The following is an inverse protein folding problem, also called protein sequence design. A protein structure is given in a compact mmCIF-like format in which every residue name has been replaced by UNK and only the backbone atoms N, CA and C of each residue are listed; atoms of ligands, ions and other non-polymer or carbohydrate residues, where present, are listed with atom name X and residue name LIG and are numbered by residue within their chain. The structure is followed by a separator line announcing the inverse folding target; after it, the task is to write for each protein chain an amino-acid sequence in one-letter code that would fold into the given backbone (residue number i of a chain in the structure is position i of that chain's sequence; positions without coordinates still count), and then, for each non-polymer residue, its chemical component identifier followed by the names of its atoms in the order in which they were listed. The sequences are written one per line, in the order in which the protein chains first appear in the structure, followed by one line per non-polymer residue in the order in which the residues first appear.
data_IF_039369314474
#
_entry.id   IF_039369314474
#
_cell.length_a   1.000
_cell.length_b   1.000
_cell.length_c   1.000
_cell.angle_alpha   90.00
_cell.angle_beta   90.00
_cell.angle_gamma   90.00
#
_symmetry.space_group_name_H-M   'P 1'
#
loop_
_entity.id
_entity.type
_entity.pdbx_description
1 polymer ?
#
# COMPACT_ATOMS: atom_id res chain seq x y z
N UNK A 1 11.23 70.82 62.12
CA UNK A 1 10.11 69.95 61.76
C UNK A 1 9.56 70.21 60.22
N UNK A 2 10.76 69.66 59.18
CA UNK A 2 9.90 69.47 57.56
C UNK A 2 11.27 69.16 57.07
N UNK A 3 11.01 67.78 56.84
CA UNK A 3 12.14 67.29 55.88
C UNK A 3 12.21 65.53 56.01
N UNK A 4 10.87 65.17 56.20
CA UNK A 4 10.54 63.88 56.08
C UNK A 4 9.12 63.02 55.29
N UNK A 5 9.20 63.22 54.16
CA UNK A 5 8.38 62.68 53.43
C UNK A 5 8.25 63.07 51.80
N UNK A 6 9.53 62.77 51.39
CA UNK A 6 9.74 62.82 50.28
C UNK A 6 10.11 62.01 49.29
N UNK A 7 10.79 60.85 49.55
CA UNK A 7 11.34 59.50 49.60
C UNK A 7 10.71 58.64 49.16
N UNK A 8 9.58 58.49 49.51
CA UNK A 8 8.84 56.83 49.52
C UNK A 8 7.89 56.43 48.70
N UNK A 9 7.65 57.29 47.58
CA UNK A 9 6.52 57.52 46.56
C UNK A 9 7.05 57.23 45.15
N UNK A 10 8.59 57.30 45.12
CA UNK A 10 9.23 56.33 43.89
C UNK A 10 9.58 56.17 43.84
N UNK A 11 9.44 54.84 44.44
CA UNK A 11 10.20 53.40 44.48
C UNK A 11 8.91 52.20 43.92
N UNK A 12 7.96 52.34 44.67
CA UNK A 12 6.81 51.95 43.90
C UNK A 12 6.17 51.75 42.11
N UNK A 13 6.42 52.82 41.37
CA UNK A 13 6.20 53.02 40.10
C UNK A 13 7.21 52.30 39.37
N UNK A 14 8.51 51.89 39.79
CA UNK A 14 9.32 51.19 39.17
C UNK A 14 9.07 49.81 39.11
N UNK A 15 8.56 49.11 40.10
CA UNK A 15 8.72 47.96 40.31
C UNK A 15 7.08 47.39 39.76
N UNK A 16 6.13 48.06 39.27
CA UNK A 16 4.74 47.96 38.44
C UNK A 16 5.27 47.18 37.01
N UNK A 17 6.35 48.49 36.12
CA UNK A 17 6.52 47.99 35.05
C UNK A 17 7.53 47.03 34.55
N UNK A 18 7.95 46.75 35.98
CA UNK A 18 8.75 45.40 34.80
C UNK A 18 8.18 43.59 35.21
N UNK A 19 7.22 43.77 35.75
CA UNK A 19 6.12 42.49 36.10
C UNK A 19 5.69 42.51 34.90
N UNK A 20 4.98 43.65 33.95
CA UNK A 20 3.92 43.77 32.99
C UNK A 20 5.22 42.88 31.52
N UNK A 21 6.14 43.42 31.88
CA UNK A 21 6.66 42.89 30.24
C UNK A 21 7.65 41.00 29.95
N UNK A 22 7.41 40.87 31.36
CA UNK A 22 7.40 39.80 31.55
C UNK A 22 6.14 38.20 30.63
N UNK A 23 5.12 39.12 31.12
CA UNK A 23 4.08 38.04 30.63
C UNK A 23 3.56 38.39 29.22
N UNK A 24 4.65 39.21 27.99
CA UNK A 24 3.85 38.88 27.12
C UNK A 24 4.90 38.33 25.90
N UNK A 25 5.91 37.85 26.34
CA UNK A 25 6.80 36.71 25.97
C UNK A 25 6.47 35.16 25.61
N UNK A 26 5.42 34.71 26.64
CA UNK A 26 5.00 33.60 26.88
C UNK A 26 3.68 33.09 25.60
N UNK A 27 3.74 34.18 24.52
CA UNK A 27 2.31 33.59 24.03
C UNK A 27 2.67 33.11 22.49
N UNK A 28 3.78 32.70 22.21
CA UNK A 28 4.41 32.81 20.83
C UNK A 28 5.11 31.64 20.54
N UNK A 29 4.80 30.56 20.66
CA UNK A 29 5.26 29.07 20.51
C UNK A 29 4.10 28.26 20.63
N UNK A 30 2.75 28.47 20.23
CA UNK A 30 2.43 26.87 20.16
C UNK A 30 2.73 26.79 18.65
N UNK A 31 3.22 26.45 18.25
CA UNK A 31 3.79 25.53 17.51
C UNK A 31 2.61 24.17 17.82
N UNK A 32 1.65 24.22 16.43
CA UNK A 32 0.90 23.50 16.12
C UNK A 32 1.75 21.75 15.98
N UNK A 33 1.48 21.41 17.51
CA UNK A 33 2.35 19.77 17.59
C UNK A 33 0.99 19.09 17.05
N UNK A 34 1.30 18.49 15.56
CA UNK A 34 0.15 17.72 14.79
C UNK A 34 0.32 16.76 15.75
N UNK A 35 -0.84 16.25 16.08
CA UNK A 35 -1.12 15.11 16.72
C UNK A 35 -0.51 13.73 16.22
N UNK A 36 0.47 13.55 16.06
CA UNK A 36 1.19 12.57 15.93
C UNK A 36 0.41 11.17 16.56
N UNK A 37 -0.48 11.18 17.27
CA UNK A 37 -0.94 10.39 18.12
C UNK A 37 -1.97 8.81 17.58
N UNK A 38 -2.54 10.24 16.63
CA UNK A 38 -3.49 8.80 15.77
C UNK A 38 -2.84 8.04 14.63
N UNK A 39 -2.90 6.73 14.46
CA UNK A 39 -2.47 5.81 13.51
C UNK A 39 -2.70 6.01 12.13
N UNK A 40 -1.67 6.71 11.49
CA UNK A 40 -2.23 6.19 9.63
C UNK A 40 -2.54 5.08 9.60
N UNK A 41 -3.68 5.37 8.97
CA UNK A 41 -4.66 4.05 8.79
C UNK A 41 -4.83 3.93 7.05
N UNK A 42 -3.81 2.82 6.30
CA UNK A 42 -3.39 2.53 4.96
C UNK A 42 -4.04 1.36 4.43
N UNK A 43 -4.84 1.38 3.32
CA UNK A 43 -5.62 0.59 2.87
C UNK A 43 -5.03 -0.02 1.56
N UNK A 44 -4.48 -1.46 1.86
CA UNK A 44 -3.54 -2.13 0.94
C UNK A 44 -3.75 -3.15 0.47
N UNK A 45 -3.64 -3.31 -1.22
CA UNK A 45 -4.22 -4.56 -2.34
C UNK A 45 -3.45 -5.89 -1.34
N UNK A 46 -3.85 -6.80 -1.39
CA UNK A 46 -3.17 -7.75 -0.67
C UNK A 46 -1.97 -8.42 -0.97
N UNK A 47 -1.77 -8.41 -2.82
CA UNK A 47 -0.44 -8.47 -3.02
C UNK A 47 0.61 -7.83 -2.32
N UNK A 48 0.16 -6.68 -2.34
CA UNK A 48 1.59 -5.77 -1.58
C UNK A 48 1.39 -5.77 -0.20
N UNK A 49 1.22 -6.73 1.01
CA UNK A 49 0.92 -6.98 1.67
C UNK A 49 2.24 -7.00 3.02
N UNK A 50 3.36 -7.87 2.11
CA UNK A 50 4.35 -8.64 2.96
C UNK A 50 5.38 -7.29 2.79
N UNK A 51 5.67 -6.37 1.27
CA UNK A 51 6.55 -5.59 1.62
C UNK A 51 5.91 -4.34 2.42
N UNK A 52 4.84 -4.33 2.33
CA UNK A 52 4.01 -3.30 2.86
C UNK A 52 4.29 -3.21 4.72
N UNK A 53 4.05 -4.55 5.18
CA UNK A 53 4.25 -4.85 6.50
C UNK A 53 5.62 -4.34 6.95
N UNK A 54 6.41 -4.14 6.30
CA UNK A 54 8.27 -4.19 6.52
C UNK A 54 8.43 -1.83 6.12
N UNK A 55 7.82 -1.67 5.56
CA UNK A 55 7.61 -0.21 5.05
C UNK A 55 7.16 0.22 6.17
N UNK A 56 5.63 -0.21 6.66
CA UNK A 56 5.08 0.42 7.81
C UNK A 56 5.75 0.54 9.20
N UNK A 57 7.02 -0.87 9.16
CA UNK A 57 7.75 -0.74 10.44
C UNK A 57 8.78 0.08 10.67
N UNK A 58 9.43 0.47 9.17
CA UNK A 58 10.38 1.20 9.18
C UNK A 58 10.15 3.09 9.27
N UNK A 59 8.54 3.14 8.68
CA UNK A 59 8.16 4.33 9.14
C UNK A 59 7.89 4.46 10.20
N UNK A 60 7.40 3.31 10.77
CA UNK A 60 6.91 3.61 11.95
C UNK A 60 8.31 3.89 13.50
N UNK A 61 9.38 3.38 12.94
CA UNK A 61 10.48 3.64 13.68
C UNK A 61 10.79 4.89 13.47
N UNK A 62 11.20 5.44 11.94
CA UNK A 62 11.95 7.22 11.46
C UNK A 62 11.25 7.88 12.06
N UNK A 63 9.43 8.02 12.19
CA UNK A 63 8.33 9.16 12.65
C UNK A 63 7.76 9.37 13.93
N UNK A 64 7.70 7.56 14.61
CA UNK A 64 6.86 7.56 15.60
C UNK A 64 6.11 7.38 15.47
N UNK A 65 5.44 7.59 14.26
CA UNK A 65 3.70 7.78 14.10
C UNK A 65 2.88 6.02 13.88
N UNK A 66 2.50 5.46 14.28
CA UNK A 66 1.69 3.82 14.36
C UNK A 66 1.02 3.93 12.88
N UNK A 67 1.02 2.44 12.22
CA UNK A 67 0.43 2.51 11.08
C UNK A 67 -0.16 1.50 11.30
N UNK A 68 -1.86 1.69 10.68
CA UNK A 68 -2.35 0.55 10.68
C UNK A 68 -3.04 0.13 9.40
N UNK A 69 -2.59 -1.15 8.97
CA UNK A 69 -2.92 -1.73 7.35
C UNK A 69 -4.36 -2.39 7.63
N UNK A 70 -4.94 -1.97 6.56
CA UNK A 70 -6.10 -2.81 5.58
C UNK A 70 -5.75 -3.38 4.50
N UNK A 71 -5.84 -4.60 4.63
CA UNK A 71 -5.74 -5.66 3.17
C UNK A 71 -6.77 -6.25 3.04
N UNK A 72 -7.27 -5.90 1.93
CA UNK A 72 -8.02 -6.76 0.90
C UNK A 72 -7.68 -7.00 -0.29
N UNK A 73 -8.35 -6.88 -1.22
CA UNK A 73 -8.40 -6.87 -3.34
C UNK A 73 -8.71 -5.27 -3.24
N UNK A 74 -8.23 -5.12 -3.94
CA UNK A 74 -8.20 -3.31 -4.81
C UNK A 74 -9.64 -2.91 -4.88
N UNK A 75 -10.44 -4.22 -5.69
CA UNK A 75 -12.34 -3.50 -5.84
C UNK A 75 -12.91 -3.62 -4.28
N UNK A 76 -12.62 -4.04 -3.27
CA UNK A 76 -13.29 -4.26 -1.83
C UNK A 76 -12.72 -3.06 -1.08
N UNK A 77 -11.80 -2.59 -0.99
CA UNK A 77 -11.04 -1.59 -0.47
C UNK A 77 -11.40 -0.10 -1.40
N UNK A 78 -11.73 -0.35 -2.46
CA UNK A 78 -12.20 0.78 -3.38
C UNK A 78 -13.72 1.24 -2.77
N UNK A 79 -14.56 -0.38 -2.86
CA UNK A 79 -15.80 0.13 -2.40
C UNK A 79 -15.94 0.73 -1.10
N UNK A 80 -15.52 0.36 -0.14
CA UNK A 80 -15.04 0.58 1.68
C UNK A 80 -14.86 2.53 1.51
N UNK A 81 -13.88 2.69 1.00
CA UNK A 81 -13.54 4.12 0.54
C UNK A 81 -14.74 4.85 -0.08
N UNK A 82 -15.62 4.62 -1.19
CA UNK A 82 -16.82 4.99 -1.49
C UNK A 82 -17.82 5.31 -0.64
N UNK A 83 -18.22 4.24 0.19
CA UNK A 83 -18.73 4.50 1.51
C UNK A 83 -18.16 4.98 2.92
N UNK A 84 -17.22 5.89 2.92
CA UNK A 84 -16.71 6.42 3.86
C UNK A 84 -16.01 5.95 5.08
N UNK A 85 -15.19 4.36 4.48
CA UNK A 85 -14.01 4.03 5.62
C UNK A 85 -13.30 4.99 5.82
N UNK A 86 -12.33 4.87 7.15
CA UNK A 86 -11.98 6.46 7.41
C UNK A 86 -10.50 6.10 6.77
N UNK A 87 -9.76 5.61 5.76
CA UNK A 87 -8.57 5.47 5.27
C UNK A 87 -7.91 6.72 4.94
N UNK A 88 -6.93 6.89 5.30
CA UNK A 88 -5.99 8.09 5.12
C UNK A 88 -5.24 8.15 3.78
N UNK A 89 -4.50 7.14 3.05
CA UNK A 89 -3.80 6.77 1.91
C UNK A 89 -4.46 5.04 1.59
N UNK A 90 -4.52 4.83 -0.18
CA UNK A 90 -4.95 3.75 -0.22
C UNK A 90 -4.03 3.68 -1.76
N UNK A 91 -3.38 2.32 -1.45
CA UNK A 91 -2.39 1.84 -2.64
C UNK A 91 -3.35 0.32 -3.08
N UNK A 92 -3.51 0.40 -4.36
CA UNK A 92 -4.07 0.20 -5.18
C UNK A 92 -3.24 -0.90 -6.14
N UNK A 93 -3.54 -2.13 -6.49
CA UNK A 93 -3.14 -3.12 -7.59
C UNK A 93 -2.94 -2.61 -9.04
N UNK A 94 -3.89 -1.73 -9.28
CA UNK A 94 -4.46 -0.80 -10.69
C UNK A 94 -3.94 0.64 -10.89
N UNK A 95 -4.18 1.19 -11.55
CA UNK A 95 -4.32 2.56 -11.75
C UNK A 95 -5.78 3.13 -12.05
N UNK A 96 -6.48 2.78 -12.73
CA UNK A 96 -7.99 2.91 -12.67
C UNK A 96 -8.43 3.61 -11.25
N UNK A 97 -9.07 2.12 -10.26
CA UNK A 97 -9.42 2.86 -9.16
C UNK A 97 -8.91 3.96 -8.53
N UNK A 98 -7.43 4.91 -7.77
CA UNK A 98 -6.87 5.25 -7.51
C UNK A 98 -7.53 6.69 -8.49
N UNK A 99 -7.32 6.59 -9.71
CA UNK A 99 -7.86 8.22 -10.58
C UNK A 99 -9.24 8.32 -10.49
N UNK A 100 -10.35 7.00 -10.34
CA UNK A 100 -11.99 7.26 -10.05
C UNK A 100 -11.97 7.94 -8.59
N UNK A 101 -11.00 7.76 -7.74
CA UNK A 101 -11.50 8.18 -6.22
C UNK A 101 -11.10 9.44 -6.61
N UNK A 102 -10.09 9.88 -7.35
CA UNK A 102 -10.01 11.00 -7.57
C UNK A 102 -11.04 12.55 -8.55
N UNK A 103 -11.23 11.34 -9.33
CA UNK A 103 -12.35 11.91 -10.32
C UNK A 103 -13.58 12.17 -9.24
N UNK A 104 -13.62 11.71 -8.33
CA UNK A 104 -15.14 11.41 -7.50
C UNK A 104 -14.82 12.41 -6.30
N UNK A 105 -13.75 13.30 -6.11
CA UNK A 105 -13.54 13.94 -5.61
C UNK A 105 -13.02 13.58 -4.05
N UNK A 106 -12.64 11.85 -3.90
CA UNK A 106 -12.61 11.32 -2.41
C UNK A 106 -11.11 10.70 -2.55
N UNK A 107 -10.08 11.35 -3.41
CA UNK A 107 -8.92 11.31 -2.93
C UNK A 107 -8.53 12.78 -3.42
N UNK A 108 -7.53 13.48 -3.36
CA UNK A 108 -6.43 14.43 -3.57
C UNK A 108 -5.90 14.25 -4.61
N UNK A 109 -6.19 15.68 -5.53
CA UNK A 109 -5.60 15.76 -7.31
C UNK A 109 -4.07 15.80 -7.10
N UNK A 110 -3.37 14.88 -8.09
CA UNK A 110 -2.58 15.45 -7.98
C UNK A 110 -1.50 14.37 -7.21
N UNK A 111 -2.03 13.22 -5.69
CA UNK A 111 -1.45 12.36 -4.89
C UNK A 111 -0.90 11.66 -6.00
N UNK A 112 -1.85 11.18 -6.82
CA UNK A 112 -1.87 10.33 -7.70
C UNK A 112 -0.10 9.67 -8.31
N UNK A 113 0.18 8.52 -7.80
CA UNK A 113 1.62 7.83 -8.28
C UNK A 113 1.85 6.45 -8.41
N UNK A 114 2.45 5.80 -9.52
CA UNK A 114 2.61 4.77 -9.81
C UNK A 114 3.99 4.35 -8.98
N UNK A 115 3.59 3.24 -7.52
CA UNK A 115 4.38 2.78 -6.33
C UNK A 115 5.34 1.77 -6.53
N UNK A 116 4.42 0.88 -7.64
CA UNK A 116 5.07 -0.47 -8.05
C UNK A 116 4.71 -1.01 -9.22
N UNK A 117 5.21 -1.94 -10.27
CA UNK A 117 4.57 -2.80 -11.16
C UNK A 117 4.81 -4.74 -10.91
N UNK A 118 3.74 -5.22 -10.96
CA UNK A 118 3.40 -6.50 -10.32
C UNK A 118 3.59 -7.49 -11.18
N UNK A 119 4.11 -8.69 -10.67
CA UNK A 119 4.22 -9.52 -11.78
C UNK A 119 3.55 -10.67 -11.09
N UNK A 120 3.08 -11.45 -12.37
CA UNK A 120 2.22 -12.56 -12.05
C UNK A 120 3.33 -13.59 -11.95
N UNK A 121 3.32 -15.28 -11.30
CA UNK A 121 3.89 -16.08 -10.98
C UNK A 121 2.34 -16.87 -11.22
N UNK A 122 2.73 -18.70 -11.51
CA UNK A 122 1.58 -19.91 -11.44
C UNK A 122 2.79 -20.57 -10.78
N UNK A 123 1.87 -20.84 -9.64
CA UNK A 123 2.55 -21.23 -8.11
C UNK A 123 1.98 -22.92 -7.71
N UNK A 124 2.16 -23.34 -7.21
CA UNK A 124 2.32 -25.00 -6.17
C UNK A 124 2.99 -25.14 -5.18
N UNK A 125 2.15 -26.08 -4.27
CA UNK A 125 2.87 -25.75 -2.90
C UNK A 125 3.77 -27.27 -2.77
N UNK A 126 3.28 -28.39 -4.40
CA UNK A 126 3.94 -29.66 -4.19
C UNK A 126 5.10 -28.80 -5.05
N UNK A 127 5.92 -29.56 -4.46
CA UNK A 127 7.31 -29.89 -5.09
C UNK A 127 7.96 -30.85 -6.23
N UNK A 128 8.53 -30.63 -7.00
CA UNK A 128 8.99 -31.53 -8.24
C UNK A 128 7.38 -31.55 -9.28
N UNK A 129 6.97 -30.77 -9.20
CA UNK A 129 5.88 -30.57 -10.58
C UNK A 129 6.46 -29.30 -11.54
N UNK A 130 6.43 -29.34 -13.05
CA UNK A 130 6.38 -28.47 -13.52
C UNK A 130 5.17 -27.47 -13.77
N UNK A 131 4.83 -26.57 -12.96
CA UNK A 131 3.90 -25.81 -12.85
C UNK A 131 3.01 -25.10 -14.28
N UNK A 132 3.82 -24.98 -15.26
CA UNK A 132 3.66 -24.55 -16.37
C UNK A 132 3.24 -25.54 -17.45
N UNK A 133 3.83 -26.78 -17.58
CA UNK A 133 3.43 -27.93 -18.20
C UNK A 133 2.27 -28.74 -17.54
N UNK A 134 2.06 -28.63 -16.43
CA UNK A 134 0.98 -29.08 -15.52
C UNK A 134 -0.24 -28.11 -15.79
N UNK A 135 0.01 -26.60 -16.06
CA UNK A 135 -1.40 -26.35 -16.35
C UNK A 135 -1.61 -26.41 -17.68
N UNK A 136 -0.75 -26.41 -18.71
CA UNK A 136 -0.94 -26.79 -20.35
C UNK A 136 -1.52 -28.40 -20.64
N UNK A 137 -1.19 -29.20 -19.72
CA UNK A 137 -1.46 -30.32 -19.56
C UNK A 137 -2.83 -30.81 -19.02
N UNK A 138 -3.76 -29.76 -18.79
CA UNK A 138 -5.12 -29.77 -17.45
C UNK A 138 -4.22 -30.97 -16.71
N UNK A 139 -3.40 -31.52 -15.57
CA UNK A 139 -3.17 -32.43 -15.08
C UNK A 139 -3.72 -32.02 -13.53
N UNK A 140 -4.48 -30.83 -13.14
CA UNK A 140 -5.08 -30.38 -12.00
C UNK A 140 -6.70 -30.39 -11.97
N UNK A 141 -6.98 -30.71 -10.61
CA UNK A 141 -8.70 -31.02 -10.14
C UNK A 141 -8.62 -29.06 -9.80
N UNK A 142 -7.78 -28.55 -9.61
CA UNK A 142 -8.14 -26.88 -9.22
C UNK A 142 -7.63 -25.68 -9.83
N UNK A 143 -7.55 -25.07 -10.30
CA UNK A 143 -6.81 -23.77 -10.63
C UNK A 143 -7.42 -22.23 -9.67
N UNK A 144 -6.65 -22.34 -8.73
CA UNK A 144 -6.64 -20.82 -8.13
C UNK A 144 -6.59 -19.30 -9.16
N UNK A 145 -7.59 -18.29 -8.55
CA UNK A 145 -7.14 -17.10 -9.53
C UNK A 145 -8.03 -16.19 -8.44
N UNK A 146 -7.56 -15.23 -8.02
CA UNK A 146 -7.90 -13.82 -7.97
C UNK A 146 -9.55 -13.53 -8.71
N UNK A 147 -10.28 -13.71 -7.81
CA UNK A 147 -11.74 -12.64 -8.39
C UNK A 147 -11.39 -11.75 -9.37
N UNK A 148 -11.99 -11.55 -10.94
CA UNK A 148 -11.02 -10.51 -11.69
C UNK A 148 -12.04 -9.62 -11.76
N UNK A 149 -12.87 -9.14 -10.90
CA UNK A 149 -13.95 -7.91 -10.82
C UNK A 149 -14.01 -7.24 -9.58
N UNK A 150 -12.70 -8.07 -9.13
CA UNK A 150 -12.64 -7.17 -7.06
C UNK A 150 -10.42 -7.21 -7.58
N UNK A 151 -9.93 -7.73 -8.27
CA UNK A 151 -8.44 -8.22 -8.08
C UNK A 151 -7.76 -7.92 -9.51
N UNK A 152 -7.10 -7.06 -9.77
CA UNK A 152 -6.05 -6.58 -10.86
C UNK A 152 -5.41 -7.70 -11.33
N UNK A 153 -4.68 -8.81 -10.06
CA UNK A 153 -3.90 -10.07 -10.43
C UNK A 153 -5.06 -10.91 -10.90
N UNK A 154 -6.44 -11.12 -10.43
CA UNK A 154 -7.39 -11.63 -11.14
C UNK A 154 -7.52 -11.46 -12.56
N UNK A 155 -8.05 -10.34 -12.67
CA UNK A 155 -7.70 -9.91 -14.86
C UNK A 155 -6.50 -10.38 -15.50
N UNK A 156 -5.33 -10.19 -15.34
CA UNK A 156 -4.36 -10.90 -15.48
C UNK A 156 -3.94 -12.33 -15.73
N UNK A 157 -4.08 -12.90 -14.44
CA UNK A 157 -4.30 -14.09 -14.79
C UNK A 157 -6.18 -14.69 -15.92
N UNK A 158 -6.53 -14.32 -16.01
CA UNK A 158 -7.69 -14.02 -17.29
C UNK A 158 -7.03 -14.41 -18.49
N UNK A 159 -6.22 -12.84 -18.48
CA UNK A 159 -5.26 -12.42 -19.83
C UNK A 159 -4.46 -13.49 -20.13
N UNK A 160 -3.63 -14.30 -19.25
CA UNK A 160 -2.70 -15.20 -19.28
C UNK A 160 -3.12 -16.26 -19.68
N UNK A 161 -4.64 -16.93 -19.17
CA UNK A 161 -5.40 -17.94 -19.55
C UNK A 161 -5.88 -17.73 -20.76
N UNK A 162 -6.29 -16.63 -21.94
CA UNK A 162 -6.31 -16.55 -22.83
C UNK A 162 -4.64 -16.51 -24.00
N UNK A 163 -4.35 -15.57 -23.50
CA UNK A 163 -3.09 -15.69 -24.46
C UNK A 163 -2.30 -17.44 -24.42
N UNK A 164 -2.70 -18.25 -23.58
CA UNK A 164 -2.00 -19.53 -23.29
C UNK A 164 -2.91 -20.16 -24.63
N UNK A 165 -4.23 -19.85 -24.61
CA UNK A 165 -5.43 -21.00 -25.38
C UNK A 165 -6.21 -21.85 -24.30
N UNK A 166 -5.99 -21.38 -22.73
CA UNK A 166 -6.55 -22.32 -22.21
C UNK A 166 -7.45 -22.07 -20.92
N UNK A 167 -8.31 -20.99 -21.49
CA UNK A 167 -9.80 -20.46 -21.13
C UNK A 167 -10.62 -21.59 -20.81
N UNK A 168 -11.07 -22.33 -21.83
CA UNK A 168 -11.91 -23.07 -21.31
C UNK A 168 -11.57 -24.58 -21.30
N UNK A 169 -10.63 -24.57 -21.26
CA UNK A 169 -9.65 -26.01 -20.39
C UNK A 169 -9.83 -25.55 -19.06
N UNK A 170 -9.54 -24.59 -18.69
CA UNK A 170 -9.21 -24.74 -17.57
C UNK A 170 -10.39 -23.99 -16.76
N UNK A 171 -11.59 -23.53 -16.98
CA UNK A 171 -13.19 -22.86 -16.66
C UNK A 171 -13.74 -23.51 -15.93
N UNK A 172 -13.85 -24.97 -16.08
CA UNK A 172 -14.68 -25.87 -15.01
C UNK A 172 -13.49 -26.00 -13.58
N UNK A 173 -12.32 -25.86 -13.81
CA UNK A 173 -11.65 -25.83 -12.64
C UNK A 173 -11.21 -24.59 -11.83
N UNK A 174 -11.42 -23.90 -12.20
CA UNK A 174 -11.53 -22.15 -11.40
C UNK A 174 -11.92 -22.48 -10.00
N UNK A 175 -11.04 -22.19 -8.96
CA UNK A 175 -11.86 -21.33 -7.97
C UNK A 175 -11.46 -19.84 -7.82
N UNK A 176 -12.03 -19.29 -7.88
CA UNK A 176 -12.00 -17.71 -7.05
C UNK A 176 -11.57 -17.11 -5.97
N UNK A 177 -10.89 -16.67 -5.34
CA UNK A 177 -10.60 -15.78 -4.70
C UNK A 177 -11.08 -14.14 -4.08
N UNK A 178 -11.37 -14.03 -2.96
CA UNK A 178 -11.84 -12.49 -3.27
C UNK A 178 -10.61 -11.60 -3.55
N UNK A 179 -10.07 -11.98 -3.34
CA UNK A 179 -8.14 -11.43 -3.17
C UNK A 179 -7.31 -12.41 -3.86
N UNK A 180 -6.38 -11.84 -4.64
CA UNK A 180 -4.91 -12.62 -4.85
C UNK A 180 -4.35 -13.62 -3.24
N UNK A 181 -4.37 -12.88 -2.26
CA UNK A 181 -4.06 -13.27 -1.58
C UNK A 181 -4.93 -14.50 -0.77
N UNK A 182 -6.08 -14.91 -1.16
CA UNK A 182 -6.74 -15.94 -0.78
C UNK A 182 -6.67 -16.52 -1.94
N UNK A 183 -6.19 -16.39 -3.20
CA UNK A 183 -5.96 -17.37 -3.96
C UNK A 183 -4.47 -17.60 -3.75
N UNK A 184 -3.35 -17.07 -3.40
CA UNK A 184 -2.86 -17.83 -2.65
C UNK A 184 -2.67 -18.96 -1.48
N UNK A 185 -3.75 -18.49 -0.63
CA UNK A 185 -4.53 -19.86 0.58
C UNK A 185 -4.73 -20.92 0.32
N UNK A 186 -5.64 -20.93 -0.71
CA UNK A 186 -5.92 -22.10 -1.42
C UNK A 186 -5.17 -22.84 -1.93
N UNK A 187 -4.23 -22.52 -2.65
CA UNK A 187 -2.54 -23.64 -3.24
C UNK A 187 -1.86 -24.31 -1.63
N UNK A 188 -1.83 -23.12 -0.89
CA UNK A 188 -0.74 -22.95 0.43
C UNK A 188 -1.79 -23.92 1.51
N UNK A 189 -2.58 -24.15 1.20
CA UNK A 189 -3.59 -25.09 2.05
C UNK A 189 -3.51 -26.64 1.35
N UNK A 190 -3.53 -26.55 -0.26
CA UNK A 190 -4.13 -28.04 -0.52
C UNK A 190 -5.37 -27.92 -1.50
N UNK A 191 -5.81 -26.21 -1.24
CA UNK A 191 -7.22 -26.57 -1.69
C UNK A 191 -7.45 -26.58 -3.27
N UNK A 192 -6.24 -26.14 -3.59
CA UNK A 192 -5.77 -25.61 -5.10
C UNK A 192 -4.72 -26.52 -5.77
N UNK A 193 -4.43 -27.47 -6.44
CA UNK A 193 -3.11 -27.63 -7.23
C UNK A 193 -2.30 -27.06 -7.05
N UNK A 194 -3.04 -25.61 -8.27
CA UNK A 194 -1.96 -24.81 -8.70
C UNK A 194 -3.00 -23.27 -8.63
N UNK A 195 -2.10 -22.20 -8.55
CA UNK A 195 -2.52 -20.95 -8.52
C UNK A 195 -2.23 -19.78 -9.07
N UNK A 196 -2.64 -18.58 -9.45
CA UNK A 196 -2.26 -17.58 -10.33
C UNK A 196 -1.73 -16.37 -8.66
N UNK A 197 -0.89 -16.11 -8.64
CA UNK A 197 -0.09 -15.72 -7.59
C UNK A 197 0.36 -14.06 -7.61
N UNK A 198 0.56 -13.01 -7.01
CA UNK A 198 1.61 -12.26 -7.86
C UNK A 198 3.08 -12.99 -6.78
N UNK A 199 4.23 -12.41 -7.61
CA UNK A 199 5.54 -12.73 -7.43
C UNK A 199 6.01 -12.96 -5.82
N UNK A 200 5.89 -11.14 -5.63
CA UNK A 200 6.26 -10.87 -4.01
C UNK A 200 5.71 -12.35 -3.36
N UNK A 201 4.28 -12.77 -3.54
CA UNK A 201 4.14 -13.68 -2.22
C UNK A 201 4.58 -14.64 -2.10
N UNK A 202 5.29 -15.42 -3.58
CA UNK A 202 5.64 -16.67 -3.50
C UNK A 202 7.69 -15.96 -2.78
N UNK A 203 7.91 -15.13 -3.47
CA UNK A 203 9.50 -14.39 -2.82
C UNK A 203 9.10 -14.58 -0.92
N UNK A 204 7.97 -13.74 -0.57
CA UNK A 204 7.84 -13.64 0.86
C UNK A 204 7.78 -14.77 1.23
N UNK A 205 7.23 -15.68 0.98
CA UNK A 205 6.92 -17.29 1.38
C UNK A 205 8.33 -18.04 1.58
N UNK A 206 9.15 -18.07 0.31
CA UNK A 206 10.56 -18.63 0.29
C UNK A 206 11.52 -17.79 1.51
N UNK A 207 11.16 -16.71 2.01
CA UNK A 207 11.82 -15.88 3.10
C UNK A 207 11.47 -16.77 4.46
N UNK A 208 10.11 -17.61 4.62
CA UNK A 208 10.19 -18.30 5.63
C UNK A 208 10.05 -19.77 5.80
N UNK A 209 10.77 -20.33 6.28
CA UNK A 209 10.96 -21.75 6.74
C UNK A 209 10.03 -23.10 6.38
N UNK A 210 8.64 -22.17 6.48
CA UNK A 210 7.51 -23.30 6.48
C UNK A 210 7.36 -23.28 5.21
N UNK A 211 7.35 -22.55 3.96
CA UNK A 211 6.29 -22.04 2.86
C UNK A 211 7.43 -22.14 1.78
N UNK A 212 8.45 -22.41 1.88
CA UNK A 212 10.01 -22.03 0.79
C UNK A 212 9.26 -23.52 -0.10
N UNK A 213 9.12 -24.08 0.05
CA UNK A 213 8.89 -25.69 -0.51
C UNK A 213 7.74 -26.23 -1.46
N UNK A 214 7.93 -25.23 -2.60
CA UNK A 214 6.76 -25.43 -4.04
C UNK A 214 7.29 -25.28 -5.37
N UNK A 215 6.58 -25.41 -6.23
CA UNK A 215 7.00 -25.35 -7.72
C UNK A 215 6.64 -24.03 -8.38
N UNK A 216 7.46 -23.27 -8.87
CA UNK A 216 6.85 -21.55 -9.43
C UNK A 216 7.07 -21.46 -10.98
N UNK A 217 6.55 -21.10 -11.60
CA UNK A 217 6.33 -20.53 -13.50
C UNK A 217 6.20 -19.12 -12.77
N UNK A 218 7.47 -18.53 -13.51
CA UNK A 218 7.31 -16.75 -13.45
C UNK A 218 6.84 -16.30 -14.87
N UNK A 219 5.59 -15.76 -14.73
CA UNK A 219 4.87 -15.79 -16.03
C UNK A 219 5.91 -15.01 -17.10
N UNK A 220 6.17 -14.46 -18.30
CA UNK A 220 6.29 -13.92 -19.58
C UNK A 220 5.16 -12.80 -19.60
N UNK A 221 6.06 -11.59 -19.45
CA UNK A 221 4.91 -10.31 -18.98
C UNK A 221 4.17 -10.68 -20.68
N UNK A 222 4.11 -10.64 -21.50
CA UNK A 222 3.77 -10.64 -22.88
C UNK A 222 2.79 -11.06 -22.60
N UNK A 223 2.35 -12.46 -21.72
CA UNK A 223 0.97 -12.86 -21.63
C UNK A 223 -0.09 -12.24 -20.83
N UNK A 224 0.20 -11.05 -20.28
CA UNK A 224 -0.62 -9.99 -19.80
C UNK A 224 -0.17 -8.51 -19.41
N UNK A 225 -1.28 -7.52 -19.76
CA UNK A 225 -1.19 -6.30 -19.69
C UNK A 225 -0.41 -5.75 -18.14
N UNK A 226 0.85 -5.06 -18.13
CA UNK A 226 1.46 -4.76 -17.22
C UNK A 226 0.56 -4.14 -16.04
N UNK A 227 0.93 -4.64 -14.54
CA UNK A 227 0.00 -4.52 -13.35
C UNK A 227 0.53 -3.38 -12.58
N UNK A 228 0.46 -2.46 -13.06
CA UNK A 228 0.95 -0.72 -12.97
C UNK A 228 0.14 -0.45 -11.72
N UNK A 229 0.15 0.13 -10.05
CA UNK A 229 0.05 -0.16 -8.97
C UNK A 229 0.26 1.29 -8.45
N UNK A 230 -0.52 2.02 -8.28
CA UNK A 230 -0.89 3.59 -7.99
C UNK A 230 -1.01 3.75 -6.34
N UNK A 231 -0.46 4.62 -5.72
CA UNK A 231 -1.07 5.35 -4.37
C UNK A 231 -1.49 6.34 -4.61
N UNK A 232 -2.44 6.79 -3.60
CA UNK A 232 -3.26 8.33 -3.93
C UNK A 232 -3.37 8.44 -2.33
N UNK A 233 -3.68 9.84 -2.01
CA UNK A 233 -3.75 10.27 -0.86
C UNK A 233 -5.60 10.52 -0.62
N UNK A 234 -5.96 10.18 0.19
CA UNK A 234 -7.00 10.72 0.67
C UNK A 234 -7.69 11.89 1.01
N UNK A 235 -9.24 11.97 0.82
CA UNK A 235 -9.12 14.05 0.76
C UNK A 235 -9.60 13.97 2.76
N UNK A 236 -9.74 12.48 3.49
CA UNK A 236 -9.74 12.71 4.52
C UNK A 236 -8.75 13.34 5.39
N UNK A 237 -7.74 12.63 4.50
CA UNK A 237 -6.16 12.82 5.27
C UNK A 237 -5.34 14.11 4.57
N UNK A 238 -5.82 15.00 3.94
CA UNK A 238 -5.32 16.21 3.09
C UNK A 238 -4.89 17.30 3.65
N UNK A 239 -4.87 17.15 5.05
CA UNK A 239 -4.26 18.78 5.93
C UNK A 239 -3.55 17.56 7.03
N UNK A 240 -3.07 15.98 7.43
CA UNK A 240 -2.69 15.15 7.82
C UNK A 240 -1.05 15.29 7.14
N UNK A 241 -0.11 15.67 7.60
CA UNK A 241 1.39 15.73 7.30
C UNK A 241 2.15 14.10 7.39
N UNK A 242 1.69 13.82 8.27
CA UNK A 242 2.15 12.24 8.53
C UNK A 242 1.47 11.56 7.20
N UNK A 243 0.31 11.69 6.88
CA UNK A 243 0.13 10.82 5.85
C UNK A 243 0.82 11.33 4.28
N UNK A 244 0.77 12.56 3.73
CA UNK A 244 1.93 12.80 3.25
C UNK A 244 3.22 12.80 3.50
N UNK A 245 4.21 12.90 4.13
CA UNK A 245 5.37 12.17 4.67
C UNK A 245 5.66 10.29 4.21
N UNK A 246 4.13 9.94 4.56
CA UNK A 246 4.43 8.45 4.34
C UNK A 246 3.91 8.08 2.48
N UNK A 247 3.53 8.90 1.86
CA UNK A 247 3.06 9.05 0.19
C UNK A 247 4.91 9.28 -0.20
N UNK A 248 5.68 9.92 0.13
CA UNK A 248 6.86 10.63 0.10
C UNK A 248 7.69 9.35 0.47
N UNK A 249 7.72 9.11 1.67
CA UNK A 249 8.80 7.82 2.61
C UNK A 249 9.03 6.80 1.49
N UNK A 250 7.31 6.40 0.82
CA UNK A 250 6.83 5.42 -0.31
C UNK A 250 7.49 5.53 -1.34
N UNK A 251 8.03 7.15 -2.07
CA UNK A 251 8.92 7.14 -3.35
C UNK A 251 10.61 6.77 -2.99
N UNK A 252 11.10 6.82 -1.49
CA UNK A 252 12.55 7.05 -1.58
C UNK A 252 12.82 6.01 -1.89
N UNK A 253 14.51 5.83 -1.83
CA UNK A 253 15.23 4.71 -2.31
C UNK A 253 15.18 3.34 -1.49
N UNK A 254 15.12 3.77 -0.29
CA UNK A 254 14.67 2.60 0.17
C UNK A 254 13.81 1.85 0.06
N UNK A 255 12.46 2.61 0.11
CA UNK A 255 11.07 1.98 -0.28
C UNK A 255 11.28 1.21 -1.79
N UNK A 256 11.86 1.88 -2.52
CA UNK A 256 11.82 1.15 -3.88
C UNK A 256 12.48 -0.06 -3.61
N UNK A 257 13.85 0.21 -3.36
CA UNK A 257 14.89 -0.92 -3.18
C UNK A 257 14.12 -2.22 -2.15
N UNK A 258 13.71 -1.93 -1.33
CA UNK A 258 12.53 -2.80 -0.61
C UNK A 258 11.45 -3.06 -1.37
N UNK A 259 10.99 -2.84 -2.16
CA UNK A 259 9.83 -3.17 -3.45
C UNK A 259 10.49 -3.88 -4.37
N UNK A 260 11.58 -3.62 -4.70
CA UNK A 260 12.44 -4.52 -5.58
C UNK A 260 13.12 -6.10 -5.22
N UNK A 261 13.36 -6.19 -4.21
CA UNK A 261 13.65 -7.24 -3.44
C UNK A 261 12.31 -8.22 -2.74
N UNK A 262 11.00 -7.67 -3.43
CA UNK A 262 9.95 -8.47 -3.20
C UNK A 262 9.77 -8.84 -4.68
N UNK A 263 10.67 -8.60 -5.45
CA UNK A 263 9.92 -8.65 -7.35
C UNK A 263 9.32 -8.13 -8.01
N UNK A 264 8.67 -6.91 -7.40
CA UNK A 264 8.77 -6.09 -8.33
C UNK A 264 9.07 -5.66 -9.53
N UNK A 265 8.69 -5.38 -10.87
CA UNK A 265 9.41 -4.74 -11.77
C UNK A 265 9.74 -3.22 -11.65
N UNK A 266 10.75 -2.56 -12.10
CA UNK A 266 11.20 -1.22 -12.03
C UNK A 266 10.17 -0.01 -13.39
N UNK A 267 9.88 1.24 -12.05
CA UNK A 267 9.20 1.74 -13.02
C UNK A 267 10.02 2.55 -13.74
N UNK A 268 9.68 1.97 -14.78
CA UNK A 268 10.44 2.65 -15.78
C UNK A 268 9.38 4.08 -16.29
N UNK A 269 10.00 5.19 -16.42
CA UNK A 269 9.56 6.52 -16.42
C UNK A 269 9.59 6.24 -18.35
N UNK A 270 8.05 5.56 -18.45
CA UNK A 270 7.81 5.60 -20.21
C UNK A 270 8.32 7.28 -20.80
N UNK A 271 9.35 7.29 -21.12
CA UNK A 271 9.52 9.15 -21.87
C UNK A 271 9.21 9.33 -23.11
N UNK A 272 7.44 8.89 -23.29
CA UNK A 272 7.12 8.86 -24.25
C UNK A 272 5.50 9.30 -24.29
N UNK A 273 5.32 10.60 -23.82
CA UNK A 273 4.23 11.18 -23.54
C UNK A 273 3.63 12.63 -23.95
N UNK A 274 4.87 13.38 -24.98
CA UNK A 274 4.84 14.21 -25.37
C UNK A 274 4.59 14.51 -26.75
N UNK A 275 3.92 14.20 -27.89
CA UNK A 275 3.63 14.72 -29.25
C UNK A 275 2.24 15.17 -28.93
#
# INVERSE_FOLDING_TARGET
MLKIFSSLCLRTVSGLLLVLGLTLSAVALAESQVDNSAPLTIAVAANFSAPMKLLASEFEQQTGRPVRLSIASSGKLFAQIQHGAPFDVFLSADQDKPQRLVEQGLAVSGSQFTYAVGELALWSSQQHIDPEQTLRQGNFRKLAIANPKLAPYGLAAEQALVSLDLTEASKSKIIFGESIGQAFQFVASGSAELGFVARAQVIAAGSSDSLSKGSVWFLPNNLYAPIRQDAVLLVRAKTDSGAGQFLEFLQSEYAKNTIQNFGYGSISVDAKGSQ
#
